data_IF_418166865320
#
_entry.id   IF_418166865320
#
_cell.length_a   1.000
_cell.length_b   1.000
_cell.length_c   1.000
_cell.angle_alpha   90.00
_cell.angle_beta   90.00
_cell.angle_gamma   90.00
#
_symmetry.space_group_name_H-M   'P 1'
#
loop_
_entity.id
_entity.type
_entity.pdbx_description
1 polymer ?
#
# COMPACT_ATOMS: atom_id res chain seq x y z
N UNK A 1 15.99 28.91 34.12
CA UNK A 1 15.17 27.85 33.50
C UNK A 1 15.70 28.08 32.08
N UNK A 2 16.59 26.54 31.47
CA UNK A 2 17.33 26.12 30.15
C UNK A 2 15.94 26.20 28.82
N UNK A 3 16.11 26.53 28.05
CA UNK A 3 14.76 26.57 27.25
C UNK A 3 15.01 25.17 26.41
N UNK A 4 14.15 24.01 26.46
CA UNK A 4 14.53 22.62 25.78
C UNK A 4 14.22 23.22 24.12
N UNK A 5 16.00 22.34 23.58
CA UNK A 5 15.73 22.63 21.90
C UNK A 5 14.35 21.67 21.61
N UNK A 6 13.74 22.11 21.05
CA UNK A 6 12.79 21.40 20.48
C UNK A 6 12.99 20.60 19.36
N UNK A 7 13.75 19.95 18.84
CA UNK A 7 14.45 19.28 17.63
C UNK A 7 13.41 19.45 16.53
N UNK A 8 13.49 20.35 15.24
CA UNK A 8 12.56 21.06 14.67
C UNK A 8 12.90 19.65 13.41
N UNK A 9 12.11 18.06 13.68
CA UNK A 9 12.61 17.36 12.72
C UNK A 9 12.19 17.59 11.14
N UNK A 10 13.45 18.04 10.63
CA UNK A 10 13.03 18.35 9.08
C UNK A 10 11.91 17.61 8.25
N UNK A 11 10.65 18.39 7.79
CA UNK A 11 10.00 17.62 6.96
C UNK A 11 10.45 16.37 6.17
N UNK A 12 11.58 16.66 5.25
CA UNK A 12 12.25 15.61 4.65
C UNK A 12 12.96 14.56 5.15
N UNK A 13 13.08 14.65 6.57
CA UNK A 13 13.40 13.47 7.32
C UNK A 13 11.94 12.59 7.70
N UNK A 14 10.90 13.50 8.12
CA UNK A 14 9.36 13.09 8.42
C UNK A 14 8.86 12.16 7.21
N UNK A 15 9.23 12.21 6.37
CA UNK A 15 8.56 11.36 4.89
C UNK A 15 9.69 10.26 4.63
N UNK A 16 10.70 10.25 4.59
CA UNK A 16 11.41 9.57 4.77
C UNK A 16 11.53 8.32 5.75
N UNK A 17 11.19 8.54 7.13
CA UNK A 17 10.93 7.81 8.49
C UNK A 17 9.42 7.20 8.10
N UNK A 18 8.16 8.04 7.67
CA UNK A 18 6.99 7.19 7.40
C UNK A 18 6.92 6.38 5.71
N UNK A 19 8.07 6.17 4.82
CA UNK A 19 7.66 5.61 4.09
C UNK A 19 8.84 3.93 4.66
N UNK A 20 9.43 4.10 5.28
CA UNK A 20 10.41 3.36 6.02
C UNK A 20 9.32 2.47 7.10
N UNK A 21 8.56 3.06 7.53
CA UNK A 21 7.44 2.33 8.49
C UNK A 21 6.48 1.97 7.84
N UNK A 22 5.62 2.38 6.44
CA UNK A 22 5.20 1.88 5.77
C UNK A 22 6.14 0.65 4.84
N UNK A 23 7.18 0.34 4.47
CA UNK A 23 8.16 -0.94 4.16
C UNK A 23 8.08 -1.66 5.28
N UNK A 24 8.05 -1.44 6.26
CA UNK A 24 8.41 -2.49 8.17
C UNK A 24 6.60 -3.04 7.54
N UNK A 25 5.95 -2.30 7.55
CA UNK A 25 4.62 -2.77 7.92
C UNK A 25 4.32 -4.07 6.73
N UNK A 26 4.03 -3.37 5.41
CA UNK A 26 4.14 -4.34 4.60
C UNK A 26 4.94 -5.43 4.87
N UNK A 27 6.11 -5.30 4.92
CA UNK A 27 7.07 -6.87 5.41
C UNK A 27 6.14 -8.15 6.26
N UNK A 28 5.48 -7.36 7.44
CA UNK A 28 4.99 -7.91 8.47
C UNK A 28 4.21 -7.86 8.37
N UNK A 29 3.11 -7.50 7.64
CA UNK A 29 1.48 -7.64 7.50
C UNK A 29 1.53 -8.55 6.48
N UNK A 30 0.80 -9.63 6.78
CA UNK A 30 0.30 -11.00 5.98
C UNK A 30 -1.07 -10.55 4.92
N UNK A 31 -1.71 -9.47 4.99
CA UNK A 31 -2.82 -8.55 4.23
C UNK A 31 -2.52 -7.91 3.42
N UNK A 32 -3.42 -8.02 2.09
CA UNK A 32 -3.91 -7.04 1.31
C UNK A 32 -5.13 -6.72 1.62
N UNK A 33 -5.85 -5.64 1.40
CA UNK A 33 -6.78 -5.60 1.10
C UNK A 33 -6.66 -3.66 -0.35
N UNK A 34 -7.77 -4.24 -1.05
CA UNK A 34 -8.48 -3.53 -1.91
C UNK A 34 -9.69 -2.99 -1.96
N UNK A 35 -10.41 -1.95 -2.64
CA UNK A 35 -11.51 -1.17 -2.94
C UNK A 35 -12.40 -2.23 -4.35
N UNK A 36 -13.11 -2.45 -3.90
CA UNK A 36 -13.73 -3.38 -5.11
C UNK A 36 -15.48 -3.14 -5.32
N UNK A 37 -15.93 -2.37 -6.57
CA UNK A 37 -17.49 -2.01 -6.98
C UNK A 37 -17.39 -3.15 -8.69
N UNK A 38 -17.91 -4.11 -8.68
CA UNK A 38 -18.33 -4.58 -9.91
C UNK A 38 -16.63 -4.80 -10.78
N UNK A 39 -15.55 -4.57 -9.98
CA UNK A 39 -14.06 -4.68 -10.27
C UNK A 39 -13.21 -3.60 -9.72
N UNK A 40 -11.80 -4.17 -9.81
CA UNK A 40 -11.04 -3.75 -8.54
C UNK A 40 -10.71 -2.05 -9.01
N UNK A 41 -10.82 -0.97 -7.37
CA UNK A 41 -10.42 0.34 -7.68
C UNK A 41 -9.18 0.30 -8.85
N UNK A 42 -8.99 1.54 -9.22
CA UNK A 42 -7.86 1.92 -10.10
C UNK A 42 -7.94 3.33 -10.33
N UNK A 43 -6.92 4.09 -10.08
CA UNK A 43 -6.72 5.63 -10.41
C UNK A 43 -5.76 5.86 -10.97
N UNK A 44 -5.81 7.43 -11.47
CA UNK A 44 -5.25 8.29 -12.25
C UNK A 44 -3.91 8.87 -11.13
N UNK A 45 -2.84 8.96 -11.01
CA UNK A 45 -1.20 9.41 -10.51
C UNK A 45 -0.60 10.18 -11.12
N UNK A 46 -0.94 11.08 -11.59
CA UNK A 46 -0.30 12.12 -12.68
C UNK A 46 -0.15 11.09 -14.33
N UNK A 47 0.83 11.20 -14.38
CA UNK A 47 0.62 10.36 -15.92
C UNK A 47 0.83 8.88 -15.45
N UNK A 48 0.50 8.35 -14.29
CA UNK A 48 0.84 6.96 -14.08
C UNK A 48 -0.90 6.04 -13.99
N UNK A 49 -1.31 5.07 -13.95
CA UNK A 49 -1.86 4.68 -13.16
C UNK A 49 -1.38 3.43 -12.48
N UNK A 50 -2.60 3.87 -11.36
CA UNK A 50 -2.05 2.81 -10.13
C UNK A 50 -3.21 2.00 -9.64
N UNK A 51 -2.84 0.91 -8.84
CA UNK A 51 -3.95 -0.25 -8.18
C UNK A 51 -3.80 0.23 -6.91
N UNK A 52 -4.25 0.87 -5.96
CA UNK A 52 -4.31 1.66 -4.71
C UNK A 52 -4.72 0.10 -3.62
N UNK A 53 -3.91 -0.23 -2.55
CA UNK A 53 -3.83 -1.42 -1.33
C UNK A 53 -3.56 -0.97 -0.29
N UNK A 54 -4.26 -1.14 0.83
CA UNK A 54 -4.25 -1.38 2.20
C UNK A 54 -3.38 -2.57 2.61
N UNK A 55 -2.97 -1.80 4.06
CA UNK A 55 -2.88 -3.52 4.87
C UNK A 55 -3.73 -3.58 6.10
N UNK A 56 -4.75 -3.06 5.79
CA UNK A 56 -5.54 -3.02 6.92
C UNK A 56 -7.29 -2.46 5.90
N UNK A 57 -8.24 -3.26 6.64
CA UNK A 57 -9.53 -2.71 5.83
C UNK A 57 -10.08 -1.57 6.27
N UNK A 58 -9.82 -1.24 7.69
CA UNK A 58 -10.64 0.21 7.94
C UNK A 58 -9.72 1.26 7.53
N UNK A 59 -9.14 1.60 6.29
CA UNK A 59 -7.90 2.41 6.04
C UNK A 59 -8.61 1.91 4.46
N UNK A 60 -8.59 1.15 3.78
CA UNK A 60 -9.89 0.63 2.21
C UNK A 60 -11.13 1.36 2.62
N UNK A 61 -12.21 0.86 3.65
CA UNK A 61 -13.12 1.60 4.05
C UNK A 61 -13.19 3.38 3.82
N UNK A 62 -12.19 3.59 4.50
CA UNK A 62 -12.29 5.07 4.93
C UNK A 62 -12.21 5.87 3.87
N UNK A 63 -11.17 5.43 3.21
CA UNK A 63 -10.54 6.08 1.94
C UNK A 63 -11.84 5.94 0.68
N UNK A 64 -12.53 4.72 0.72
CA UNK A 64 -13.15 4.41 -0.65
C UNK A 64 -14.60 4.91 0.10
N UNK A 65 -15.10 5.51 1.61
CA UNK A 65 -16.20 6.04 1.54
C UNK A 65 -16.30 7.78 0.93
N UNK A 66 -14.56 8.50 1.29
CA UNK A 66 -14.46 9.54 0.98
C UNK A 66 -14.58 9.81 -0.38
N UNK A 67 -13.47 8.88 -1.12
CA UNK A 67 -13.19 8.89 -2.59
C UNK A 67 -14.61 8.42 -3.45
N UNK A 68 -14.70 7.10 -3.28
CA UNK A 68 -15.58 6.14 -4.16
C UNK A 68 -16.60 5.27 -3.21
N UNK A 69 -17.94 5.84 -3.15
CA UNK A 69 -18.75 5.51 -2.30
C UNK A 69 -19.48 4.86 -2.32
N UNK A 70 -19.21 3.65 -3.41
CA UNK A 70 -19.96 2.50 -4.06
C UNK A 70 -19.11 1.18 -3.91
N UNK A 71 -17.64 1.79 -3.97
CA UNK A 71 -16.59 0.57 -3.28
C UNK A 71 -16.30 0.38 -1.96
N UNK A 72 -16.53 -0.96 -1.76
CA UNK A 72 -16.35 -1.83 -0.46
C UNK A 72 -14.55 -2.62 -0.51
N UNK A 73 -14.57 -2.29 0.61
CA UNK A 73 -12.94 -2.84 1.16
C UNK A 73 -12.97 -4.26 1.42
N UNK A 74 -12.12 -5.38 0.29
CA UNK A 74 -12.30 -6.24 0.28
C UNK A 74 -11.08 -7.00 0.45
N UNK A 75 -10.76 -8.26 1.10
CA UNK A 75 -9.18 -8.92 0.89
C UNK A 75 -8.68 -9.58 0.01
N UNK A 76 -7.48 -9.35 -0.20
CA UNK A 76 -6.98 -9.94 -1.55
C UNK A 76 -6.08 -11.11 -1.02
N UNK A 77 -6.34 -12.13 -1.81
CA UNK A 77 -5.62 -13.26 -0.96
C UNK A 77 -4.28 -13.12 -1.60
N UNK A 78 -3.46 -13.46 -0.78
CA UNK A 78 -1.82 -13.50 -0.98
C UNK A 78 -1.63 -13.55 -1.92
N UNK A 79 -1.60 -15.26 -2.38
CA UNK A 79 -1.40 -16.05 -3.23
C UNK A 79 -2.14 -15.22 -5.01
N UNK A 80 -3.20 -15.19 -4.79
CA UNK A 80 -3.96 -14.72 -5.99
C UNK A 80 -3.42 -13.46 -6.22
N UNK A 81 -2.44 -12.64 -4.99
CA UNK A 81 -2.52 -11.06 -5.74
C UNK A 81 -0.97 -11.45 -6.47
N UNK A 82 -0.14 -12.41 -5.82
CA UNK A 82 1.24 -12.64 -6.49
C UNK A 82 1.05 -13.37 -7.95
N UNK A 83 0.12 -14.58 -7.88
CA UNK A 83 0.10 -14.91 -9.19
C UNK A 83 -0.88 -15.10 -10.04
N UNK A 84 -1.60 -14.04 -9.97
CA UNK A 84 -2.93 -13.03 -10.84
C UNK A 84 -2.62 -11.76 -10.67
N UNK A 85 -2.83 -11.51 -9.69
CA UNK A 85 -3.31 -9.96 -9.95
C UNK A 85 -1.68 -8.99 -10.27
N UNK A 86 -0.41 -9.38 -9.77
CA UNK A 86 0.74 -8.81 -10.01
C UNK A 86 1.27 -8.41 -11.46
N UNK A 87 0.99 -9.92 -12.15
CA UNK A 87 1.28 -10.02 -13.92
C UNK A 87 0.29 -9.19 -14.48
N UNK A 88 -1.08 -9.41 -13.88
CA UNK A 88 -1.99 -8.54 -14.94
C UNK A 88 -1.78 -6.97 -14.52
N UNK A 89 -1.92 -6.46 -13.35
CA UNK A 89 -1.13 -5.42 -13.33
C UNK A 89 -0.17 -4.85 -14.41
N UNK A 90 0.99 -5.48 -14.38
CA UNK A 90 2.55 -5.48 -14.74
C UNK A 90 2.12 -5.57 -16.39
N UNK A 91 1.13 -6.16 -17.18
CA UNK A 91 0.95 -6.40 -18.36
C UNK A 91 -0.17 -4.99 -18.87
N UNK A 92 -0.97 -4.23 -17.67
CA UNK A 92 -1.65 -3.31 -17.88
C UNK A 92 -1.13 -2.02 -17.53
N UNK A 93 0.57 -1.84 -17.30
CA UNK A 93 1.16 -0.67 -16.83
C UNK A 93 0.68 -0.07 -15.95
N UNK A 94 -0.04 -1.02 -15.07
CA UNK A 94 -0.86 -0.15 -13.65
C UNK A 94 0.42 -0.62 -12.27
N UNK A 95 0.73 0.21 -11.69
CA UNK A 95 1.89 0.12 -10.38
C UNK A 95 0.71 0.17 -9.31
N UNK A 96 0.88 -0.61 -8.54
CA UNK A 96 0.44 -1.22 -7.22
C UNK A 96 0.75 0.16 -6.26
N UNK A 97 -0.20 0.45 -5.67
CA UNK A 97 0.75 1.46 -4.03
C UNK A 97 -0.31 1.16 -3.04
N UNK A 98 0.52 1.37 -1.94
CA UNK A 98 0.35 1.35 -0.63
C UNK A 98 -0.19 2.50 -0.42
N UNK A 99 -1.36 2.99 0.02
CA UNK A 99 -1.92 4.17 0.84
C UNK A 99 -1.64 3.67 2.18
N UNK A 100 -1.62 5.19 2.78
CA UNK A 100 -1.77 5.56 4.57
C UNK A 100 -2.84 6.54 4.78
N UNK A 101 -3.33 6.07 6.08
CA UNK A 101 -4.26 7.04 6.66
C UNK A 101 -4.33 8.85 6.09
N UNK A 102 -2.92 9.23 6.38
CA UNK A 102 -2.34 10.38 5.93
C UNK A 102 -2.32 10.54 4.42
N UNK A 103 -3.14 9.98 3.35
CA UNK A 103 -2.94 10.29 2.29
C UNK A 103 -1.63 9.93 1.38
N UNK A 104 -0.29 9.50 2.60
CA UNK A 104 0.55 8.99 1.78
C UNK A 104 0.41 7.89 0.64
N UNK A 105 1.38 8.06 -0.31
CA UNK A 105 1.22 6.09 -0.92
C UNK A 105 2.46 6.76 -1.11
N UNK A 106 2.53 4.92 -1.58
CA UNK A 106 4.30 4.45 -1.82
C UNK A 106 4.02 3.27 -2.52
N UNK A 107 4.35 3.71 -4.06
CA UNK A 107 4.36 2.82 -6.02
C UNK A 107 5.45 1.82 -5.06
N UNK A 108 4.93 0.58 -5.59
CA UNK A 108 5.80 -0.72 -5.50
C UNK A 108 5.56 -0.98 -7.06
N UNK A 109 7.22 -1.64 -7.58
CA UNK A 109 6.63 -2.43 -8.75
C UNK A 109 6.35 -4.20 -8.21
N UNK A 110 6.23 -4.83 -9.37
CA UNK A 110 5.68 -6.39 -9.02
C UNK A 110 6.88 -6.75 -8.71
N UNK A 111 8.25 -6.49 -9.03
CA UNK A 111 9.74 -7.42 -8.36
C UNK A 111 9.33 -6.44 -7.05
N UNK A 112 9.20 -5.57 -6.42
CA UNK A 112 9.39 -4.75 -5.42
C UNK A 112 8.12 -5.60 -4.46
N UNK A 113 6.84 -5.90 -4.81
CA UNK A 113 6.21 -6.40 -4.23
C UNK A 113 6.75 -7.90 -4.05
N UNK A 114 7.27 -8.69 -4.56
CA UNK A 114 7.76 -10.36 -4.83
C UNK A 114 8.80 -10.26 -3.12
N UNK A 115 9.63 -9.25 -3.83
CA UNK A 115 10.59 -9.32 -2.51
C UNK A 115 10.49 -8.57 -1.09
N UNK A 116 9.53 -8.00 -1.06
CA UNK A 116 8.98 -7.33 0.67
C UNK A 116 8.39 -7.79 1.08
N UNK A 117 6.76 -8.36 0.25
CA UNK A 117 5.57 -9.19 0.42
C UNK A 117 5.65 -10.39 1.28
N UNK A 118 6.40 -10.90 0.19
CA UNK A 118 6.36 -12.91 -0.19
C UNK A 118 7.46 -13.01 -0.08
N UNK A 119 8.48 -12.81 0.39
CA UNK A 119 10.14 -13.09 0.44
C UNK A 119 9.64 -13.64 1.95
N UNK A 120 9.41 -13.03 2.77
CA UNK A 120 9.18 -13.62 4.67
C UNK A 120 7.91 -14.56 4.73
N UNK A 121 6.94 -14.56 3.95
CA UNK A 121 5.62 -15.27 4.09
C UNK A 121 6.18 -16.87 3.68
N UNK A 122 7.17 -16.98 2.82
CA UNK A 122 8.01 -18.44 2.93
C UNK A 122 9.05 -18.64 3.94
N UNK A 123 9.06 -18.08 4.84
CA UNK A 123 9.97 -18.16 6.07
C UNK A 123 9.76 -18.79 7.23
N UNK A 124 8.09 -18.39 6.93
CA UNK A 124 7.87 -19.05 8.57
C UNK A 124 6.72 -20.58 8.25
N UNK A 125 7.09 -21.25 7.39
CA UNK A 125 6.61 -22.53 6.76
C UNK A 125 7.93 -23.55 6.26
N UNK A 126 9.01 -23.39 7.07
CA UNK A 126 10.06 -24.44 7.49
C UNK A 126 9.97 -25.02 9.00
#
# INVERSE_FOLDING_TARGET
>A
MKPRKIIQIDPICKNFLLKITMLKSLMNCGELWGAYHQGWAMMRDQEDCIFPFWLNPLDAKNYAQQHWPDYIPRKINSEDFENALLPTLSRLNVTPALFNTNGTKLKLTAAQMRHLFFSQQRLHIA
#
